data_IF_294990097781
#
_entry.id   IF_294990097781
#
_cell.length_a   1.000
_cell.length_b   1.000
_cell.length_c   1.000
_cell.angle_alpha   90.00
_cell.angle_beta   90.00
_cell.angle_gamma   90.00
#
_symmetry.space_group_name_H-M   'P 1'
#
loop_
_entity.id
_entity.type
_entity.pdbx_description
1 polymer ?
#
# COMPACT_ATOMS: atom_id res chain seq x y z
N UNK A 1 -49.71 -35.20 -25.57
CA UNK A 1 -49.24 -35.07 -24.51
C UNK A 1 -47.82 -34.79 -23.89
N UNK A 2 -47.34 -33.57 -24.20
CA UNK A 2 -47.59 -32.80 -23.08
C UNK A 2 -46.58 -33.10 -22.06
N UNK A 3 -45.12 -32.05 -21.75
CA UNK A 3 -44.91 -30.74 -22.26
C UNK A 3 -43.40 -30.37 -22.30
N UNK A 4 -43.11 -29.63 -23.26
CA UNK A 4 -41.94 -28.42 -23.32
C UNK A 4 -42.11 -27.87 -22.27
N UNK A 5 -41.43 -27.95 -20.92
CA UNK A 5 -40.74 -26.56 -20.36
C UNK A 5 -40.32 -25.71 -20.98
N UNK A 6 -40.78 -25.10 -21.37
CA UNK A 6 -40.51 -23.51 -21.80
C UNK A 6 -39.77 -22.98 -20.52
N UNK A 7 -38.67 -22.63 -20.33
CA UNK A 7 -37.51 -21.89 -19.35
C UNK A 7 -38.16 -19.96 -19.64
N UNK A 8 -38.63 -20.07 -18.28
CA UNK A 8 -39.34 -18.51 -18.19
C UNK A 8 -38.43 -17.18 -18.87
N UNK A 9 -38.47 -16.65 -20.19
CA UNK A 9 -38.85 -15.04 -20.32
C UNK A 9 -37.92 -14.02 -19.51
N UNK A 10 -37.65 -14.53 -18.43
CA UNK A 10 -36.41 -13.33 -17.73
C UNK A 10 -35.01 -12.95 -18.19
N UNK A 11 -34.46 -13.51 -19.15
CA UNK A 11 -33.82 -13.11 -19.61
C UNK A 11 -33.54 -12.35 -21.00
N UNK A 12 -34.98 -11.80 -21.36
CA UNK A 12 -34.92 -10.82 -22.03
C UNK A 12 -35.57 -9.44 -21.64
N UNK A 13 -35.62 -9.43 -20.99
CA UNK A 13 -36.17 -8.15 -20.01
C UNK A 13 -34.81 -7.23 -20.28
N UNK A 14 -33.72 -7.13 -19.78
CA UNK A 14 -32.53 -6.84 -19.19
C UNK A 14 -31.88 -6.20 -20.10
N UNK A 15 -31.99 -6.48 -21.32
CA UNK A 15 -31.30 -5.84 -22.59
C UNK A 15 -32.08 -4.61 -23.08
N UNK A 16 -33.20 -4.46 -22.43
CA UNK A 16 -33.90 -2.91 -23.26
C UNK A 16 -33.91 -1.69 -22.15
N UNK A 17 -32.82 -1.84 -21.20
CA UNK A 17 -32.34 -0.60 -19.95
C UNK A 17 -31.04 0.20 -20.26
N UNK A 18 -31.03 0.39 -21.20
CA UNK A 18 -30.13 1.11 -22.66
C UNK A 18 -30.57 2.13 -22.73
N UNK A 19 -31.39 3.69 -22.17
CA UNK A 19 -31.33 4.57 -22.43
C UNK A 19 -31.74 5.72 -21.48
N UNK A 20 -30.49 5.61 -20.58
CA UNK A 20 -29.95 6.86 -19.91
C UNK A 20 -28.99 6.58 -18.88
N UNK A 21 -27.89 5.95 -19.43
CA UNK A 21 -26.78 6.18 -18.62
C UNK A 21 -26.29 7.84 -19.07
N UNK A 22 -26.85 8.41 -17.96
CA UNK A 22 -25.90 9.74 -18.12
C UNK A 22 -24.08 9.38 -18.29
N UNK A 23 -23.60 9.98 -18.56
CA UNK A 23 -22.03 9.59 -19.05
C UNK A 23 -21.40 10.53 -17.89
N UNK A 24 -21.38 9.58 -17.07
CA UNK A 24 -20.23 10.56 -16.23
C UNK A 24 -18.93 10.84 -17.21
N UNK A 25 -19.33 12.33 -17.62
CA UNK A 25 -18.16 12.89 -17.25
C UNK A 25 -17.15 12.91 -15.99
N UNK A 26 -17.19 12.19 -15.62
CA UNK A 26 -15.96 12.63 -14.35
C UNK A 26 -14.48 12.10 -14.37
N UNK A 27 -13.73 12.86 -14.47
CA UNK A 27 -12.49 13.03 -15.02
C UNK A 27 -11.45 11.96 -13.91
N UNK A 28 -10.84 11.61 -14.55
CA UNK A 28 -9.54 11.13 -14.11
C UNK A 28 -9.85 12.27 -12.66
N UNK A 29 -9.53 11.75 -11.32
CA UNK A 29 -9.83 13.33 -10.40
C UNK A 29 -8.09 13.54 -10.08
N UNK A 30 -7.34 13.01 -10.23
CA UNK A 30 -5.72 13.41 -10.54
C UNK A 30 -4.94 14.36 -11.25
N UNK A 31 -6.13 14.71 -12.58
CA UNK A 31 -5.89 15.64 -13.37
C UNK A 31 -6.58 16.89 -13.48
N UNK A 32 -7.77 16.44 -13.06
CA UNK A 32 -8.48 18.16 -12.60
C UNK A 32 -7.65 19.04 -11.79
N UNK A 33 -7.43 18.14 -10.51
CA UNK A 33 -6.63 19.09 -9.38
C UNK A 33 -5.33 20.16 -10.29
N UNK A 34 -5.19 19.76 -10.81
CA UNK A 34 -3.54 20.28 -11.61
C UNK A 34 -4.18 21.70 -12.19
N UNK A 35 -4.72 21.78 -12.67
CA UNK A 35 -5.48 23.00 -13.75
C UNK A 35 -5.94 23.68 -12.54
N UNK A 36 -6.72 23.74 -11.21
CA UNK A 36 -6.87 24.36 -10.48
C UNK A 36 -5.49 25.34 -9.78
N UNK A 37 -4.51 24.70 -9.51
CA UNK A 37 -3.44 25.09 -8.93
C UNK A 37 -2.17 25.88 -10.57
N UNK A 38 -2.83 26.35 -11.54
CA UNK A 38 -2.53 26.92 -12.74
C UNK A 38 -3.37 28.33 -12.41
N UNK A 39 -4.72 27.78 -12.16
CA UNK A 39 -5.08 29.62 -11.75
C UNK A 39 -5.13 30.25 -10.48
N UNK A 40 -4.03 29.58 -9.71
CA UNK A 40 -3.65 29.98 -8.47
C UNK A 40 -2.69 30.71 -9.08
N UNK A 41 -1.61 30.34 -9.63
CA UNK A 41 -0.39 30.55 -10.08
C UNK A 41 -0.63 31.97 -11.49
N UNK A 42 -1.74 32.06 -11.86
CA UNK A 42 -2.18 32.90 -13.13
C UNK A 42 -1.36 34.53 -12.66
N UNK A 43 -2.76 35.32 -11.08
CA UNK A 43 -2.33 36.64 -10.92
C UNK A 43 -0.69 36.51 -10.95
N UNK A 44 -0.05 35.51 -9.88
CA UNK A 44 1.61 35.63 -10.02
C UNK A 44 2.25 35.69 -11.23
N UNK A 45 2.27 35.33 -12.30
CA UNK A 45 2.52 35.53 -13.76
C UNK A 45 2.05 36.89 -14.18
N UNK A 46 0.82 37.52 -14.05
CA UNK A 46 0.98 38.42 -14.31
C UNK A 46 1.69 39.70 -13.64
N UNK A 47 1.40 39.71 -12.55
CA UNK A 47 2.00 40.81 -11.42
C UNK A 47 3.07 41.18 -11.37
N UNK A 48 3.82 39.63 -11.28
CA UNK A 48 5.14 39.52 -10.88
C UNK A 48 6.21 39.10 -12.61
N UNK A 49 5.51 38.41 -13.35
CA UNK A 49 6.38 38.74 -14.51
C UNK A 49 6.12 39.62 -15.89
N UNK A 50 4.97 40.14 -15.66
CA UNK A 50 4.59 41.19 -16.56
C UNK A 50 4.35 40.63 -18.24
N UNK A 51 4.00 39.03 -18.00
CA UNK A 51 3.23 38.68 -18.58
C UNK A 51 1.99 39.13 -19.81
N UNK A 52 2.22 39.29 -21.27
CA UNK A 52 1.30 39.91 -22.14
C UNK A 52 0.23 38.60 -22.10
N UNK A 53 -1.23 38.87 -22.36
CA UNK A 53 -2.18 37.61 -22.49
C UNK A 53 -1.67 37.21 -23.57
N UNK A 54 -0.75 36.81 -24.38
CA UNK A 54 -0.52 36.57 -25.39
C UNK A 54 0.53 35.30 -25.12
N UNK A 55 1.15 35.49 -23.97
CA UNK A 55 2.05 34.88 -23.62
C UNK A 55 1.39 33.61 -23.02
N UNK A 56 1.23 34.26 -21.70
CA UNK A 56 0.04 33.44 -20.96
C UNK A 56 -0.90 32.15 -21.71
N UNK A 57 -1.30 32.20 -23.04
CA UNK A 57 -1.94 31.23 -24.01
C UNK A 57 -0.92 30.73 -24.56
N UNK A 58 0.16 30.95 -25.07
CA UNK A 58 0.95 29.70 -25.45
C UNK A 58 1.63 29.07 -24.42
N UNK A 59 1.88 29.31 -23.02
CA UNK A 59 2.10 29.50 -21.86
C UNK A 59 0.97 27.75 -21.57
N UNK A 60 -0.17 28.27 -21.52
CA UNK A 60 -1.24 27.49 -21.17
C UNK A 60 -1.43 26.04 -22.35
N UNK A 61 -1.34 26.71 -23.64
CA UNK A 61 -1.33 25.63 -24.55
C UNK A 61 0.02 24.38 -24.40
N UNK A 62 0.93 24.90 -24.25
CA UNK A 62 1.63 24.26 -24.69
C UNK A 62 2.05 23.07 -23.10
N UNK A 63 1.40 23.46 -22.07
CA UNK A 63 1.07 23.10 -20.79
C UNK A 63 -0.11 21.79 -21.39
N UNK A 64 -0.85 22.16 -21.69
CA UNK A 64 -2.13 21.41 -22.28
C UNK A 64 -1.20 20.27 -23.24
N UNK A 65 -0.76 20.70 -24.35
CA UNK A 65 -0.46 19.45 -25.51
C UNK A 65 0.85 18.38 -24.24
N UNK A 66 1.62 19.16 -23.56
CA UNK A 66 2.28 18.05 -22.95
C UNK A 66 1.81 17.33 -21.75
N UNK A 67 0.52 17.72 -21.29
CA UNK A 67 0.03 17.06 -20.11
C UNK A 67 -0.74 15.67 -21.01
N UNK A 68 -1.67 16.43 -21.70
CA UNK A 68 -2.27 15.26 -22.74
C UNK A 68 -1.46 14.36 -23.92
N UNK A 69 0.05 14.42 -23.79
CA UNK A 69 0.90 13.43 -24.36
C UNK A 69 1.39 12.14 -23.31
N UNK A 70 1.86 12.78 -21.99
CA UNK A 70 2.08 12.04 -21.21
C UNK A 70 0.57 11.25 -20.71
N UNK A 71 -0.48 11.63 -20.93
CA UNK A 71 -1.69 10.76 -20.45
C UNK A 71 -2.03 9.99 -21.62
N UNK A 72 -1.57 10.15 -23.10
CA UNK A 72 -1.33 9.12 -23.95
C UNK A 72 -0.28 8.32 -23.56
N UNK A 73 0.75 8.25 -23.41
CA UNK A 73 1.96 7.72 -22.57
C UNK A 73 1.85 6.35 -21.72
N UNK A 74 1.18 6.81 -20.43
CA UNK A 74 0.75 6.73 -19.31
C UNK A 74 -0.87 5.44 -19.36
N UNK A 75 -1.50 5.52 -20.99
CA UNK A 75 -2.62 4.76 -21.15
C UNK A 75 -1.90 3.71 -22.42
N UNK A 76 -1.43 4.16 -23.43
CA UNK A 76 -0.66 2.82 -24.02
C UNK A 76 0.29 1.91 -23.37
N UNK A 77 1.17 2.12 -22.77
CA UNK A 77 2.27 1.81 -22.27
C UNK A 77 1.95 0.92 -20.91
N UNK A 78 1.31 -0.41 -20.71
CA UNK A 78 1.48 -1.05 -19.32
C UNK A 78 2.85 -1.59 -18.69
N UNK A 79 3.90 -1.61 -19.40
CA UNK A 79 5.11 -1.87 -18.56
C UNK A 79 5.90 -1.24 -17.75
N UNK A 80 5.73 -1.04 -16.21
CA UNK A 80 6.50 0.10 -15.71
C UNK A 80 7.95 0.90 -16.29
N UNK A 81 8.25 0.36 -16.00
CA UNK A 81 10.04 1.02 -17.09
C UNK A 81 9.81 1.59 -18.17
N UNK A 82 9.15 0.74 -18.89
CA UNK A 82 8.86 1.51 -20.57
C UNK A 82 8.07 3.00 -19.97
N UNK A 83 7.08 3.19 -19.16
CA UNK A 83 6.17 4.22 -18.70
C UNK A 83 6.93 5.47 -18.56
N UNK A 84 7.79 4.72 -17.29
CA UNK A 84 8.92 6.21 -17.01
C UNK A 84 10.11 6.34 -18.04
N UNK A 85 10.80 5.43 -18.60
CA UNK A 85 11.39 6.08 -19.74
C UNK A 85 11.05 6.77 -20.79
N UNK A 86 9.84 6.87 -21.23
CA UNK A 86 9.23 7.48 -22.40
C UNK A 86 8.48 8.63 -22.02
N UNK A 87 8.08 8.67 -20.72
CA UNK A 87 7.93 10.30 -19.86
C UNK A 87 8.70 11.19 -19.65
N UNK A 88 10.51 10.50 -19.36
CA UNK A 88 11.38 11.26 -19.06
C UNK A 88 11.76 11.49 -21.17
N UNK A 89 11.83 10.70 -21.57
CA UNK A 89 12.00 10.81 -23.27
C UNK A 89 11.57 12.87 -23.49
N UNK A 90 9.88 12.30 -23.41
CA UNK A 90 8.98 13.50 -23.61
C UNK A 90 9.35 14.44 -23.32
N UNK A 91 9.75 14.46 -21.88
CA UNK A 91 9.92 15.92 -20.95
C UNK A 91 11.29 16.35 -21.75
N UNK A 92 11.96 15.60 -21.57
CA UNK A 92 13.53 16.18 -22.24
C UNK A 92 13.20 16.59 -24.07
N UNK A 93 12.08 16.02 -24.54
CA UNK A 93 12.13 16.58 -25.68
C UNK A 93 11.55 18.15 -26.02
N UNK A 94 10.70 18.36 -25.02
CA UNK A 94 9.91 19.52 -24.86
C UNK A 94 10.66 20.60 -24.24
N UNK A 95 11.61 20.20 -23.25
CA UNK A 95 12.59 21.06 -22.96
C UNK A 95 13.06 21.85 -23.92
N UNK A 96 13.82 20.52 -24.75
CA UNK A 96 14.72 21.26 -26.27
C UNK A 96 14.17 22.26 -26.79
N UNK A 97 12.29 21.91 -26.88
CA UNK A 97 11.10 22.18 -28.09
C UNK A 97 11.04 23.67 -27.76
N UNK A 98 11.29 23.86 -26.15
CA UNK A 98 11.19 25.13 -25.86
C UNK A 98 12.33 26.40 -25.78
N UNK A 99 13.40 25.89 -26.06
CA UNK A 99 14.47 26.40 -25.85
C UNK A 99 15.45 27.01 -27.39
N UNK A 100 14.85 26.11 -28.23
CA UNK A 100 15.30 26.21 -29.76
C UNK A 100 14.40 26.87 -30.42
N UNK A 101 13.09 26.80 -30.22
CA UNK A 101 12.02 27.55 -31.18
C UNK A 101 11.45 28.76 -30.49
N UNK A 102 10.73 29.49 -31.46
CA UNK A 102 10.38 30.32 -31.46
C UNK A 102 8.83 30.75 -30.46
N UNK A 103 8.47 31.42 -29.61
CA UNK A 103 7.41 31.08 -28.82
C UNK A 103 6.32 30.75 -29.68
N UNK A 104 5.94 31.78 -31.49
CA UNK A 104 5.04 31.61 -31.42
C UNK A 104 5.03 30.27 -32.53
N UNK A 105 5.98 29.99 -33.09
CA UNK A 105 6.08 28.43 -33.59
C UNK A 105 5.60 27.63 -32.87
N UNK A 106 6.23 27.42 -31.93
CA UNK A 106 5.96 26.30 -30.46
C UNK A 106 4.79 26.28 -30.31
N UNK A 107 3.91 27.35 -29.87
CA UNK A 107 2.55 27.55 -29.70
C UNK A 107 1.20 27.08 -31.10
N UNK A 108 1.80 27.00 -32.05
CA UNK A 108 1.08 26.63 -33.54
C UNK A 108 1.39 24.85 -33.57
N UNK A 109 2.92 24.56 -33.22
CA UNK A 109 2.54 22.78 -33.43
C UNK A 109 2.02 22.05 -31.84
N UNK A 110 2.09 22.90 -30.97
CA UNK A 110 1.25 22.65 -29.24
C UNK A 110 -0.31 22.60 -29.90
N UNK A 111 -0.54 23.06 -30.98
CA UNK A 111 -2.16 23.44 -31.37
C UNK A 111 -2.58 22.30 -32.14
N UNK A 112 -1.10 21.83 -33.05
CA UNK A 112 -2.02 20.93 -33.56
C UNK A 112 -1.60 19.02 -33.29
N UNK A 113 -0.40 19.29 -32.15
CA UNK A 113 -0.24 18.11 -31.56
C UNK A 113 -1.70 17.64 -30.88
N UNK A 114 -1.76 19.13 -29.83
CA UNK A 114 -3.46 18.80 -29.23
C UNK A 114 -4.52 18.04 -29.98
N UNK A 115 -4.81 19.23 -31.00
CA UNK A 115 -6.11 18.90 -32.12
C UNK A 115 -5.94 17.17 -32.56
N UNK A 116 -4.71 16.35 -33.09
CA UNK A 116 -4.23 15.46 -33.71
C UNK A 116 -4.39 14.31 -31.91
N UNK A 117 -4.56 14.77 -30.80
CA UNK A 117 -4.40 13.71 -30.06
C UNK A 117 -5.96 13.94 -29.63
N UNK A 118 -6.70 14.89 -29.67
CA UNK A 118 -8.02 14.75 -29.36
C UNK A 118 -8.82 14.28 -30.28
N UNK A 119 -8.37 13.73 -31.38
CA UNK A 119 -8.69 12.98 -32.44
C UNK A 119 -8.39 11.46 -32.84
N UNK A 120 -7.43 10.78 -32.11
CA UNK A 120 -7.04 9.58 -31.65
C UNK A 120 -7.62 9.62 -30.38
N UNK A 121 -7.83 10.18 -29.16
CA UNK A 121 -8.56 9.72 -28.11
C UNK A 121 -9.90 9.35 -28.83
N UNK A 122 -10.52 10.01 -29.37
CA UNK A 122 -12.05 9.81 -30.22
C UNK A 122 -12.06 8.85 -30.95
N UNK A 123 -11.28 8.37 -31.56
CA UNK A 123 -11.36 7.26 -32.47
C UNK A 123 -10.81 5.77 -31.70
N UNK A 124 -9.77 5.80 -30.71
CA UNK A 124 -9.62 4.87 -29.63
C UNK A 124 -10.47 4.73 -29.19
N UNK A 125 -11.97 5.62 -28.52
CA UNK A 125 -12.53 5.21 -27.90
C UNK A 125 -14.11 4.20 -28.27
N UNK A 126 -14.01 4.20 -30.18
CA UNK A 126 -14.62 3.72 -30.67
C UNK A 126 -14.46 2.38 -30.49
N UNK A 127 -13.08 1.95 -30.44
CA UNK A 127 -12.82 0.57 -30.41
C UNK A 127 -12.93 -0.34 -28.88
N UNK A 128 -13.87 -1.19 -29.06
CA UNK A 128 -14.39 -2.40 -28.29
C UNK A 128 -13.46 -3.10 -27.34
N UNK A 129 -12.00 -3.51 -28.19
CA UNK A 129 -11.41 -3.91 -27.55
C UNK A 129 -10.81 -3.06 -26.27
N UNK A 130 -10.44 -1.70 -26.74
CA UNK A 130 -9.96 -0.91 -25.71
C UNK A 130 -10.55 -0.42 -24.89
N UNK A 131 -12.38 -0.23 -24.78
CA UNK A 131 -13.23 0.01 -24.09
C UNK A 131 -13.39 -1.15 -22.96
N UNK A 132 -13.40 -2.55 -23.39
CA UNK A 132 -13.19 -3.81 -22.37
C UNK A 132 -11.69 -3.67 -21.41
N UNK A 133 -11.18 -3.08 -22.12
CA UNK A 133 -9.85 -3.17 -20.80
C UNK A 133 -9.61 -2.19 -20.39
N UNK A 134 -10.25 -0.87 -20.74
CA UNK A 134 -10.15 0.30 -19.49
C UNK A 134 -11.72 0.13 -18.69
N UNK A 135 -12.69 -0.57 -18.63
CA UNK A 135 -13.73 -1.58 -18.43
C UNK A 135 -13.20 -2.51 -16.74
N UNK A 136 -12.18 -3.21 -17.21
CA UNK A 136 -11.15 -4.40 -16.45
C UNK A 136 -10.12 -3.17 -15.13
N UNK A 137 -9.56 -2.55 -15.91
CA UNK A 137 -9.09 -1.88 -14.93
C UNK A 137 -9.84 -1.07 -13.87
N UNK A 138 -10.83 -0.59 -14.30
CA UNK A 138 -11.53 0.05 -13.75
C UNK A 138 -11.86 -0.80 -12.51
N UNK A 139 -12.69 -2.20 -12.70
CA UNK A 139 -13.11 -3.08 -12.05
C UNK A 139 -11.79 -3.44 -11.03
N UNK A 140 -10.90 -3.77 -11.23
CA UNK A 140 -9.32 -4.06 -10.72
C UNK A 140 -9.31 -3.14 -9.50
N UNK A 141 -9.20 -1.68 -9.62
CA UNK A 141 -9.70 -0.81 -8.76
C UNK A 141 -10.38 -0.75 -7.95
N UNK A 142 -12.01 -0.93 -8.32
CA UNK A 142 -12.73 -1.11 -7.38
C UNK A 142 -12.68 -2.02 -6.48
N UNK A 143 -12.76 -3.29 -7.12
CA UNK A 143 -11.92 -4.17 -6.00
C UNK A 143 -10.99 -4.24 -5.24
N UNK A 144 -10.10 -3.08 -5.77
CA UNK A 144 -8.99 -3.12 -4.40
C UNK A 144 -9.87 -1.76 -3.19
N UNK A 145 -10.49 -0.96 -4.06
CA UNK A 145 -10.63 -0.24 -2.72
C UNK A 145 -12.40 -1.12 -2.10
N UNK A 146 -12.41 -2.13 -2.64
CA UNK A 146 -13.50 -2.76 -2.00
C UNK A 146 -12.86 -3.90 -0.87
N UNK A 147 -12.07 -4.30 -1.24
CA UNK A 147 -10.85 -5.39 -0.34
C UNK A 147 -10.62 -4.45 0.82
N UNK A 148 -10.29 -3.15 0.53
CA UNK A 148 -9.42 -2.34 1.62
C UNK A 148 -10.72 -2.18 2.59
N UNK A 149 -11.98 -1.60 2.28
CA UNK A 149 -13.05 -1.38 3.13
C UNK A 149 -13.17 -2.24 4.00
N UNK A 150 -13.42 -3.66 3.69
CA UNK A 150 -13.79 -5.37 3.81
C UNK A 150 -12.59 -5.46 4.65
N UNK A 151 -11.61 -4.97 4.47
CA UNK A 151 -10.24 -5.37 5.44
C UNK A 151 -10.34 -4.44 6.91
N UNK A 152 -10.84 -3.29 6.43
CA UNK A 152 -10.84 -2.24 7.68
C UNK A 152 -12.74 -2.27 8.51
N UNK A 153 -13.85 -3.05 8.11
CA UNK A 153 -15.02 -3.41 8.75
C UNK A 153 -14.72 -4.44 9.27
N UNK A 154 -14.91 -3.95 10.64
CA UNK A 154 -14.99 -4.62 12.26
C UNK A 154 -14.96 -6.40 12.00
N UNK A 155 -16.10 -6.53 11.44
CA UNK A 155 -17.23 -7.46 11.42
C UNK A 155 -15.82 -9.33 10.36
N UNK A 156 -15.22 -8.27 9.94
CA UNK A 156 -14.52 -9.51 9.17
C UNK A 156 -12.61 -9.54 9.91
N UNK A 157 -12.35 -9.81 10.89
CA UNK A 157 -11.12 -10.22 11.34
C UNK A 157 -10.63 -11.77 10.90
N UNK A 158 -11.05 -11.83 9.33
CA UNK A 158 -10.00 -12.79 8.70
C UNK A 158 -8.78 -12.86 8.29
N UNK A 159 -8.13 -13.43 10.01
CA UNK A 159 -6.68 -13.64 9.98
C UNK A 159 -6.45 -14.03 8.56
N UNK A 160 -5.54 -13.30 8.23
CA UNK A 160 -4.64 -13.50 6.67
C UNK A 160 -3.74 -14.81 6.78
N UNK A 161 -4.46 -15.66 6.72
CA UNK A 161 -4.00 -17.04 6.82
C UNK A 161 -3.18 -17.37 5.51
N UNK A 162 -1.96 -16.84 5.64
CA UNK A 162 -0.67 -16.97 4.76
C UNK A 162 -0.58 -18.26 4.18
N UNK A 163 -1.93 -19.26 3.84
CA UNK A 163 -1.51 -20.89 3.66
C UNK A 163 -0.03 -21.49 2.64
N UNK A 164 0.25 -19.87 2.01
CA UNK A 164 1.04 -20.56 1.24
C UNK A 164 2.86 -20.09 1.18
N UNK A 165 3.10 -19.82 2.57
CA UNK A 165 4.52 -19.38 2.85
C UNK A 165 5.78 -20.64 3.23
N UNK A 166 6.32 -21.04 2.14
CA UNK A 166 7.00 -22.16 2.70
C UNK A 166 8.17 -21.63 3.62
N UNK A 167 8.30 -22.13 5.17
CA UNK A 167 9.21 -21.91 6.11
C UNK A 167 9.90 -20.96 6.02
N UNK A 168 10.80 -19.56 6.03
CA UNK A 168 11.70 -19.29 5.69
C UNK A 168 13.32 -19.90 6.07
N UNK A 169 14.10 -19.86 5.75
CA UNK A 169 15.53 -20.27 5.90
C UNK A 169 15.90 -20.78 7.13
N UNK A 170 15.21 -19.89 8.37
CA UNK A 170 15.55 -20.26 9.54
C UNK A 170 15.01 -22.15 10.26
N UNK A 171 13.79 -22.01 9.39
CA UNK A 171 13.45 -23.32 9.51
C UNK A 171 12.65 -24.26 8.96
N UNK A 172 13.69 -24.56 8.24
CA UNK A 172 13.69 -25.31 7.31
C UNK A 172 13.96 -26.99 7.37
N UNK A 173 15.10 -27.17 8.78
CA UNK A 173 14.83 -28.55 9.67
C UNK A 173 14.33 -27.90 11.06
N UNK A 174 13.15 -28.27 11.61
CA UNK A 174 12.72 -27.95 13.03
C UNK A 174 13.27 -28.95 13.55
N UNK A 175 14.58 -28.98 13.86
CA UNK A 175 15.45 -29.60 15.37
C UNK A 175 14.42 -29.12 16.53
N UNK A 176 14.67 -29.54 17.45
CA UNK A 176 14.05 -29.53 18.98
C UNK A 176 14.98 -27.81 20.13
N UNK A 177 13.93 -27.44 20.34
CA UNK A 177 14.53 -26.20 21.10
C UNK A 177 15.46 -26.45 22.52
N UNK A 178 14.12 -27.58 23.09
CA UNK A 178 14.32 -28.44 24.18
C UNK A 178 15.06 -30.02 24.44
N UNK A 179 16.08 -29.51 25.74
CA UNK A 179 16.09 -31.04 25.59
C UNK A 179 15.15 -32.02 26.41
N UNK A 180 14.66 -31.32 27.46
CA UNK A 180 14.00 -31.90 28.16
C UNK A 180 12.59 -31.97 27.58
N UNK A 181 12.05 -33.06 27.46
CA UNK A 181 10.94 -33.57 27.30
C UNK A 181 9.90 -33.48 28.29
N UNK A 182 8.98 -32.27 28.43
CA UNK A 182 7.92 -32.22 29.43
C UNK A 182 6.68 -31.74 28.77
N UNK A 183 5.82 -31.70 28.58
CA UNK A 183 4.80 -31.03 28.31
C UNK A 183 4.10 -29.48 27.92
N UNK A 184 4.62 -29.02 28.90
CA UNK A 184 5.33 -27.41 29.29
C UNK A 184 6.15 -27.15 28.52
N UNK A 185 7.23 -27.58 28.24
CA UNK A 185 8.23 -27.42 27.14
C UNK A 185 8.07 -27.19 26.00
N UNK A 186 7.29 -28.61 25.12
CA UNK A 186 6.36 -28.64 23.78
C UNK A 186 5.64 -27.78 23.86
N UNK A 187 4.86 -27.56 24.42
CA UNK A 187 3.46 -26.13 24.23
C UNK A 187 3.96 -24.74 24.27
N UNK A 188 5.62 -24.49 24.98
CA UNK A 188 6.04 -23.18 24.71
C UNK A 188 7.03 -23.77 23.56
N UNK A 189 7.61 -24.73 23.14
CA UNK A 189 8.21 -24.47 21.62
C UNK A 189 7.69 -24.46 20.91
N UNK A 190 6.63 -25.16 20.49
CA UNK A 190 5.20 -24.76 19.79
C UNK A 190 4.69 -23.18 19.30
N UNK A 191 4.62 -22.92 20.67
CA UNK A 191 4.40 -21.28 20.89
C UNK A 191 5.33 -20.46 20.12
N UNK A 192 6.94 -20.65 20.96
CA UNK A 192 8.01 -20.02 20.16
C UNK A 192 8.09 -19.78 18.82
N UNK A 193 8.21 -21.19 18.04
CA UNK A 193 7.95 -21.51 16.56
C UNK A 193 6.82 -20.36 16.16
N UNK A 194 5.74 -20.39 16.42
CA UNK A 194 4.56 -20.32 15.69
C UNK A 194 4.66 -18.61 16.13
N UNK A 195 5.17 -17.82 16.56
CA UNK A 195 5.66 -16.44 16.83
C UNK A 195 6.72 -15.91 15.80
N UNK A 196 8.03 -17.05 15.61
CA UNK A 196 9.28 -16.59 14.59
C UNK A 196 8.00 -17.09 13.17
N UNK A 197 7.47 -17.88 12.99
CA UNK A 197 7.01 -18.44 12.16
C UNK A 197 5.96 -17.30 11.20
N UNK A 198 5.22 -16.00 11.88
CA UNK A 198 4.39 -15.02 11.74
C UNK A 198 5.21 -13.95 11.41
N UNK A 199 5.01 -13.25 10.23
CA UNK A 199 5.55 -12.33 10.17
C UNK A 199 5.14 -11.02 10.59
N UNK A 200 3.63 -11.10 10.84
CA UNK A 200 3.43 -9.68 11.24
C UNK A 200 3.67 -9.65 13.31
N UNK A 201 3.32 -10.58 13.52
CA UNK A 201 4.26 -10.98 15.25
C UNK A 201 5.17 -10.43 15.05
N UNK A 202 6.24 -11.33 14.25
CA UNK A 202 7.76 -10.58 14.12
C UNK A 202 7.98 -9.18 13.60
N UNK A 203 7.83 -8.93 12.92
CA UNK A 203 7.51 -7.63 12.51
C UNK A 203 6.45 -6.00 13.47
N UNK A 204 5.54 -6.74 14.39
CA UNK A 204 5.05 -5.72 15.01
C UNK A 204 6.06 -5.81 16.17
N UNK A 205 6.39 -6.74 16.31
CA UNK A 205 8.05 -7.07 17.75
C UNK A 205 8.94 -6.19 17.23
N UNK A 206 9.43 -6.07 15.84
CA UNK A 206 10.63 -5.49 15.35
C UNK A 206 10.08 -3.97 15.45
N UNK A 207 8.94 -3.83 15.10
CA UNK A 207 8.86 -2.35 14.64
C UNK A 207 8.72 -1.56 16.34
N UNK A 208 8.24 -2.33 17.49
CA UNK A 208 8.58 -2.20 18.62
C UNK A 208 9.71 -1.93 19.26
N UNK A 209 10.48 -2.51 19.29
CA UNK A 209 12.15 -3.02 19.64
C UNK A 209 12.46 -1.78 18.77
N UNK A 210 12.39 -1.80 17.82
CA UNK A 210 13.00 -0.12 16.72
C UNK A 210 13.00 0.72 17.37
N UNK A 211 11.25 1.72 17.56
CA UNK A 211 10.98 2.20 17.92
C UNK A 211 11.55 2.98 19.71
N UNK A 212 11.63 2.16 20.75
CA UNK A 212 12.54 2.21 21.49
C UNK A 212 13.63 2.17 21.68
N UNK A 213 14.07 1.87 21.13
CA UNK A 213 15.81 2.11 20.57
C UNK A 213 16.26 3.39 19.59
N UNK A 214 15.36 3.26 19.11
CA UNK A 214 15.12 5.01 18.28
C UNK A 214 14.42 6.08 19.31
N UNK A 215 14.01 5.82 19.96
CA UNK A 215 13.59 6.84 21.56
C UNK A 215 14.64 6.84 22.15
N UNK A 216 15.43 6.11 22.82
CA UNK A 216 16.31 5.77 23.55
C UNK A 216 17.54 6.82 23.22
N UNK A 217 17.95 6.63 21.32
CA UNK A 217 18.80 8.07 21.04
C UNK A 217 18.65 8.83 21.23
N UNK A 218 17.38 9.89 20.82
CA UNK A 218 17.33 10.98 21.00
C UNK A 218 16.72 11.79 22.22
N UNK A 219 17.12 11.04 23.48
CA UNK A 219 16.03 11.36 24.76
C UNK A 219 17.19 11.86 25.77
N UNK A 220 16.94 12.87 26.30
CA UNK A 220 18.08 13.11 27.17
C UNK A 220 18.60 11.97 28.64
N UNK A 221 19.16 11.96 29.37
CA UNK A 221 19.81 10.71 30.41
C UNK A 221 18.39 10.50 31.45
N UNK A 222 17.99 11.13 31.95
CA UNK A 222 16.98 11.14 33.00
C UNK A 222 15.76 10.47 32.45
N UNK A 223 15.23 10.71 31.12
CA UNK A 223 14.04 10.13 30.54
C UNK A 223 14.19 8.95 30.07
N UNK A 224 15.75 8.74 29.47
CA UNK A 224 16.20 7.79 28.86
C UNK A 224 15.63 6.18 30.01
N UNK A 225 16.03 6.54 31.48
CA UNK A 225 15.25 5.56 32.41
C UNK A 225 13.94 5.27 32.45
N UNK A 226 13.42 6.28 32.43
CA UNK A 226 11.65 6.17 32.66
C UNK A 226 11.26 5.45 31.40
N UNK A 227 11.56 5.80 30.27
CA UNK A 227 11.35 5.02 28.81
C UNK A 227 11.57 3.68 29.06
N UNK A 228 13.17 3.23 29.60
CA UNK A 228 13.48 2.15 29.85
C UNK A 228 12.46 1.21 30.67
N UNK A 229 12.14 1.97 31.72
CA UNK A 229 11.46 1.10 33.03
C UNK A 229 9.86 0.89 32.40
N UNK A 230 9.19 1.53 31.57
CA UNK A 230 7.92 1.87 31.42
C UNK A 230 8.34 0.67 30.08
N UNK A 231 9.10 0.43 29.28
CA UNK A 231 9.40 -0.30 27.82
C UNK A 231 9.58 -1.77 28.37
N UNK A 232 10.23 -1.85 30.17
CA UNK A 232 10.31 -3.91 30.24
C UNK A 232 8.95 -4.41 30.91
N UNK A 233 8.09 -3.33 31.11
CA UNK A 233 6.62 -3.10 31.93
C UNK A 233 5.83 -3.76 30.16
N UNK A 234 6.19 -2.93 29.44
CA UNK A 234 5.10 -2.77 28.28
C UNK A 234 5.28 -4.10 27.16
N UNK A 235 6.87 -4.66 27.31
CA UNK A 235 6.85 -6.06 26.45
C UNK A 235 6.56 -7.18 27.01
N UNK A 236 6.47 -7.06 28.67
CA UNK A 236 6.43 -8.27 29.47
C UNK A 236 4.51 -8.32 29.22
N UNK A 237 4.32 -7.33 28.67
CA UNK A 237 2.29 -7.08 28.54
C UNK A 237 2.18 -7.61 27.95
N UNK A 238 3.07 -6.95 26.65
CA UNK A 238 2.77 -7.13 25.17
C UNK A 238 2.78 -8.88 25.08
N UNK A 239 3.93 -9.46 25.23
CA UNK A 239 4.03 -10.73 25.39
C UNK A 239 3.49 -11.71 26.14
N UNK A 240 2.38 -11.38 27.11
CA UNK A 240 1.42 -12.12 28.02
C UNK A 240 0.29 -11.98 26.86
N UNK A 241 0.03 -10.86 26.28
CA UNK A 241 -1.42 -10.44 25.40
C UNK A 241 -1.59 -11.70 24.28
N UNK A 242 0.01 -11.22 23.80
CA UNK A 242 -0.07 -12.65 22.25
C UNK A 242 0.35 -13.91 22.96
N UNK A 243 0.81 -14.46 23.77
CA UNK A 243 0.87 -15.57 24.62
C UNK A 243 -0.66 -16.17 24.31
N UNK A 244 -1.71 -15.64 24.89
CA UNK A 244 -2.94 -15.79 25.11
C UNK A 244 -3.27 -15.84 23.90
N UNK A 245 -3.36 -14.81 23.49
CA UNK A 245 -3.96 -14.91 21.77
C UNK A 245 -3.36 -15.91 20.92
N UNK A 246 -2.36 -17.09 21.17
CA UNK A 246 -1.80 -17.60 20.56
C UNK A 246 -2.68 -19.02 20.95
N UNK A 247 -2.52 -19.04 22.45
CA UNK A 247 -3.34 -20.50 23.16
C UNK A 247 -4.66 -20.47 23.06
N UNK A 248 -5.62 -19.15 22.62
CA UNK A 248 -6.59 -19.52 22.35
C UNK A 248 -7.31 -19.76 20.71
N UNK A 249 -6.27 -19.80 20.16
CA UNK A 249 -6.94 -20.36 18.50
C UNK A 249 -7.48 -21.74 18.05
N UNK A 250 -8.42 -21.74 17.77
CA UNK A 250 -9.35 -22.93 17.52
C UNK A 250 -8.31 -24.03 17.42
N UNK A 251 -6.90 -24.17 16.61
CA UNK A 251 -5.82 -25.17 17.01
C UNK A 251 -6.00 -25.77 18.35
N UNK A 252 -6.20 -24.85 19.11
CA UNK A 252 -5.88 -25.42 20.72
C UNK A 252 -7.07 -26.42 21.51
N UNK A 253 -8.25 -25.51 21.13
CA UNK A 253 -9.15 -25.92 21.40
C UNK A 253 -9.83 -27.82 21.17
N UNK A 254 -8.83 -28.28 19.76
CA UNK A 254 -8.77 -29.64 19.73
C UNK A 254 -7.63 -30.85 20.69
N UNK A 255 -6.71 -29.77 20.74
CA UNK A 255 -5.82 -30.68 21.90
C UNK A 255 -5.93 -30.94 23.32
N UNK A 256 -6.37 -31.65 23.89
CA UNK A 256 -6.32 -32.03 25.49
C UNK A 256 -5.38 -30.60 26.22
N UNK A 257 -5.57 -30.00 26.77
CA UNK A 257 -4.51 -29.02 27.56
C UNK A 257 -4.72 -29.51 28.70
N UNK A 258 -5.55 -30.03 29.41
CA UNK A 258 -6.09 -30.31 30.18
C UNK A 258 -5.57 -30.78 31.85
N UNK A 259 -4.29 -31.52 31.29
CA UNK A 259 -3.37 -31.41 32.66
C UNK A 259 -2.00 -30.61 32.26
N UNK A 260 -1.65 -29.37 31.74
CA UNK A 260 -0.71 -28.39 31.44
C UNK A 260 -0.99 -26.89 31.93
N UNK A 261 -0.05 -26.82 32.75
CA UNK A 261 0.18 -25.29 33.82
C UNK A 261 0.52 -24.74 32.88
N UNK A 262 -0.69 -23.94 31.85
CA UNK A 262 -0.76 -22.82 31.03
C UNK A 262 -0.10 -21.50 31.28
N UNK A 263 -0.19 -21.10 32.80
CA UNK A 263 0.37 -20.05 33.43
C UNK A 263 2.41 -20.20 33.16
N UNK A 264 2.70 -21.34 33.59
CA UNK A 264 4.36 -21.75 33.27
C UNK A 264 4.67 -21.43 32.11
N UNK A 265 4.12 -21.82 31.12
CA UNK A 265 4.10 -21.55 29.76
C UNK A 265 4.16 -20.52 29.13
N UNK A 266 2.99 -19.75 29.84
CA UNK A 266 3.13 -17.95 29.25
C UNK A 266 3.93 -17.53 30.23
N UNK A 267 4.67 -17.82 31.49
CA UNK A 267 5.65 -16.83 32.35
C UNK A 267 7.06 -17.82 31.02
N UNK A 268 7.06 -18.93 30.72
CA UNK A 268 8.43 -19.25 29.56
C UNK A 268 8.28 -18.42 28.68
N UNK A 269 7.24 -18.06 27.93
CA UNK A 269 7.43 -17.77 26.66
C UNK A 269 7.57 -15.43 27.24
N UNK A 270 6.79 -15.04 28.18
CA UNK A 270 7.12 -13.80 28.18
C UNK A 270 8.77 -13.92 28.52
N UNK A 271 9.53 -14.44 29.27
CA UNK A 271 10.86 -13.99 29.78
C UNK A 271 11.83 -14.36 28.26
N UNK A 272 11.16 -15.26 27.75
CA UNK A 272 12.42 -15.42 26.57
C UNK A 272 11.98 -14.38 25.26
N UNK A 273 11.21 -13.60 24.96
CA UNK A 273 11.08 -13.11 24.33
C UNK A 273 11.31 -11.46 24.94
N UNK A 274 11.05 -11.50 26.17
CA UNK A 274 11.45 -10.38 26.12
C UNK A 274 13.27 -9.73 27.13
N UNK A 275 13.86 -11.30 26.98
CA UNK A 275 15.28 -10.91 27.10
C UNK A 275 16.02 -10.23 26.36
N UNK A 276 15.68 -10.66 24.99
CA UNK A 276 16.76 -10.22 23.58
C UNK A 276 16.40 -8.31 23.78
N UNK A 277 15.35 -7.73 23.71
CA UNK A 277 15.37 -6.61 23.79
C UNK A 277 15.72 -5.93 25.06
N UNK A 278 15.70 -6.66 25.87
CA UNK A 278 16.27 -5.82 27.27
C UNK A 278 17.93 -6.09 27.58
N UNK A 279 18.72 -6.78 27.36
CA UNK A 279 19.87 -6.71 26.67
C UNK A 279 20.62 -6.15 25.72
N UNK A 280 19.65 -5.80 24.24
CA UNK A 280 19.72 -5.10 23.49
C UNK A 280 20.00 -3.30 23.89
N UNK A 281 18.65 -2.80 24.41
CA UNK A 281 18.22 -1.42 25.27
C UNK A 281 19.42 -1.22 26.33
N UNK A 282 19.84 -1.65 26.66
CA UNK A 282 20.83 -1.78 28.43
C UNK A 282 22.13 -1.81 27.52
N UNK A 283 22.59 -2.31 26.53
CA UNK A 283 23.87 -2.22 26.03
C UNK A 283 23.70 -0.60 25.61
N UNK A 284 22.69 -0.11 24.87
CA UNK A 284 22.48 0.81 24.23
C UNK A 284 22.62 1.91 25.59
N UNK A 285 22.36 1.45 26.22
CA UNK A 285 22.29 2.83 27.56
C UNK A 285 23.47 2.74 28.02
N UNK A 286 24.05 1.65 28.09
CA UNK A 286 25.57 1.56 28.64
C UNK A 286 26.36 2.13 27.63
N UNK A 287 26.24 2.40 26.13
CA UNK A 287 26.99 2.86 25.33
C UNK A 287 27.02 4.09 25.58
N UNK A 288 25.51 5.23 25.36
CA UNK A 288 25.42 6.30 25.75
C UNK A 288 26.46 7.01 26.82
N UNK A 289 25.83 6.21 28.37
CA UNK A 289 26.58 6.19 29.63
C UNK A 289 28.45 6.63 29.20
N UNK A 290 28.93 5.74 28.84
CA UNK A 290 29.82 5.93 28.40
C UNK A 290 30.77 6.95 27.19
N UNK A 291 30.18 7.63 26.39
CA UNK A 291 30.40 8.55 25.59
C UNK A 291 29.95 10.21 26.02
N UNK A 292 29.52 10.00 27.07
CA UNK A 292 29.30 11.22 27.57
C UNK A 292 29.69 11.41 28.93
#
# INVERSE_FOLDING_TARGET
>A
MGSRLDLPVAEKATLVGIKTIRLPIFPSFSSTAKFDHFFIALPVLIQIYGLDYRDILYIVTIIGAYQLTILTVKKVFNKKLWKWMLTAIIFMAFILMIEIIPPSVNAFIAVVLLVTLVLLHRNLAKNNRWLLNEMRIEQSERSKYSHLILKHSVEVEKKSHNYNKKPGLLFRNSNRIFKKRNRENGLLEFQLKSFLRDRNYMLSYAQLVGLTCFALIIVPFWVKIIIYGSFIFFIQYWGGMISRKMLTDPFFQVVPLKDTKLDVVEAGFKKRISYAPIILTSVIILYFYFMN
#
